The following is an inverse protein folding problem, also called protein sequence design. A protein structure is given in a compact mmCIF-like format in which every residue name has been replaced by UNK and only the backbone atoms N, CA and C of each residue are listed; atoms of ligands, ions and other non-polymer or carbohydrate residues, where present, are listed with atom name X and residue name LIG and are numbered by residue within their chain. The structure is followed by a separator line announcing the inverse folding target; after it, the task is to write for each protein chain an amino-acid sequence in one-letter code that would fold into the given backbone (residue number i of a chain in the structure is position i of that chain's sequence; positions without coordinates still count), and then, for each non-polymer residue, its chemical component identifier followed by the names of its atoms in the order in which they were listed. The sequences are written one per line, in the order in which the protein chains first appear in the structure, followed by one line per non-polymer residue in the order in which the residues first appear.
data_IF_917578915507
#
_entry.id   IF_917578915507
#
_cell.length_a   1.000
_cell.length_b   1.000
_cell.length_c   1.000
_cell.angle_alpha   90.00
_cell.angle_beta   90.00
_cell.angle_gamma   90.00
#
_symmetry.space_group_name_H-M   'P 1'
#
loop_
_entity.id
_entity.type
_entity.pdbx_description
1 polymer ?
#
# COMPACT_ATOMS: atom_id res chain seq x y z
N UNK A 1 7.57 -30.52 -14.84
CA UNK A 1 7.65 -29.05 -14.72
C UNK A 1 6.10 -28.67 -15.26
N UNK A 2 4.70 -29.07 -14.78
CA UNK A 2 3.76 -28.55 -15.21
C UNK A 2 3.63 -27.37 -14.41
N UNK A 3 2.95 -26.43 -15.53
CA UNK A 3 2.21 -25.23 -15.24
C UNK A 3 0.58 -25.54 -14.89
N UNK A 4 0.07 -24.73 -14.12
CA UNK A 4 -1.09 -24.69 -13.64
C UNK A 4 -2.33 -24.01 -14.34
N UNK A 5 -2.75 -24.49 -15.36
CA UNK A 5 -3.51 -24.00 -16.71
C UNK A 5 -4.60 -23.04 -15.60
N UNK A 6 -4.88 -22.27 -15.05
CA UNK A 6 -6.04 -21.24 -14.65
C UNK A 6 -7.09 -21.25 -15.87
N UNK A 7 -8.11 -22.16 -16.30
CA UNK A 7 -8.90 -22.29 -16.61
C UNK A 7 -9.77 -21.26 -16.24
N UNK A 8 -10.44 -20.55 -16.97
CA UNK A 8 -11.31 -19.08 -16.89
C UNK A 8 -12.67 -19.97 -17.12
N UNK A 9 -13.76 -19.85 -16.17
CA UNK A 9 -15.20 -20.40 -16.62
C UNK A 9 -15.42 -19.09 -17.36
N UNK A 10 -16.88 -19.70 -17.86
CA UNK A 10 -17.63 -18.00 -18.49
C UNK A 10 -18.24 -17.62 -17.52
N UNK A 11 -18.66 -16.11 -17.17
CA UNK A 11 -18.80 -15.23 -16.19
C UNK A 11 -20.63 -15.51 -15.76
N UNK A 12 -21.14 -16.63 -16.13
CA UNK A 12 -22.69 -17.03 -16.09
C UNK A 12 -22.33 -18.17 -14.85
N UNK A 13 -21.15 -18.73 -14.42
CA UNK A 13 -21.18 -19.51 -13.66
C UNK A 13 -20.07 -19.14 -13.09
N UNK A 14 -19.83 -18.12 -12.41
CA UNK A 14 -19.54 -17.27 -11.48
C UNK A 14 -20.36 -17.13 -10.17
N UNK A 15 -20.52 -17.56 -9.05
CA UNK A 15 -20.93 -16.98 -8.04
C UNK A 15 -21.01 -15.65 -7.69
N UNK A 16 -23.04 -15.24 -7.87
CA UNK A 16 -22.92 -13.98 -7.73
C UNK A 16 -22.76 -13.33 -6.44
N UNK A 17 -22.49 -13.68 -5.49
CA UNK A 17 -22.12 -13.21 -4.32
C UNK A 17 -20.87 -12.82 -3.71
N UNK A 18 -19.97 -12.90 -5.50
CA UNK A 18 -18.60 -12.28 -4.90
C UNK A 18 -18.76 -10.76 -5.22
N UNK A 19 -18.45 -9.70 -4.04
CA UNK A 19 -18.30 -8.30 -4.32
C UNK A 19 -17.22 -8.39 -5.24
N UNK A 20 -17.62 -8.26 -6.36
CA UNK A 20 -16.40 -7.64 -7.67
C UNK A 20 -16.24 -6.05 -7.00
N UNK A 21 -16.93 -5.14 -6.42
CA UNK A 21 -16.40 -4.06 -6.07
C UNK A 21 -15.46 -3.49 -5.00
N UNK A 22 -15.36 -5.25 -4.42
CA UNK A 22 -14.11 -5.11 -3.32
C UNK A 22 -12.61 -4.83 -4.28
N UNK A 23 -12.65 -5.55 -5.20
CA UNK A 23 -11.35 -5.80 -5.94
C UNK A 23 -11.11 -4.63 -6.73
N UNK A 24 -9.97 -3.77 -5.85
CA UNK A 24 -9.85 -2.69 -6.01
C UNK A 24 -9.32 -1.71 -5.62
N UNK A 25 -9.22 -1.56 -3.74
CA UNK A 25 -7.60 -1.60 -3.02
C UNK A 25 -6.60 -2.30 -3.60
N UNK A 26 -5.99 -1.82 -4.44
CA UNK A 26 -4.30 -2.53 -4.66
C UNK A 26 -3.95 -2.91 -3.64
N UNK A 27 -3.32 -4.38 -3.96
CA UNK A 27 -2.87 -5.07 -2.68
C UNK A 27 -1.43 -4.28 -1.99
N UNK A 28 -2.21 -4.81 -0.53
CA UNK A 28 -1.24 -3.71 0.71
C UNK A 28 -0.02 -4.40 0.66
N UNK A 29 1.05 -3.90 -0.05
CA UNK A 29 2.62 -4.64 -0.05
C UNK A 29 2.93 -3.57 1.42
N UNK A 30 3.83 -4.59 2.16
CA UNK A 30 4.76 -4.34 3.08
C UNK A 30 6.37 -3.70 2.65
N UNK A 31 6.76 -2.17 3.05
CA UNK A 31 7.99 -1.44 2.48
C UNK A 31 8.79 -1.66 3.72
N UNK A 32 10.20 -2.63 3.90
CA UNK A 32 10.80 -2.38 4.67
C UNK A 32 12.25 -1.74 3.99
N UNK A 33 12.19 -0.40 5.17
CA UNK A 33 13.49 0.03 5.00
C UNK A 33 14.53 0.14 5.76
N UNK A 34 15.84 0.21 5.67
CA UNK A 34 16.72 0.33 6.81
C UNK A 34 16.87 1.68 6.95
N UNK A 35 16.66 2.56 8.32
CA UNK A 35 17.25 3.53 8.59
C UNK A 35 18.12 3.23 10.08
N UNK A 36 18.74 4.50 10.34
CA UNK A 36 18.99 4.17 11.78
C UNK A 36 18.57 4.66 13.00
N UNK A 37 18.96 4.12 14.25
CA UNK A 37 18.26 4.32 15.56
C UNK A 37 17.63 6.23 15.77
N UNK A 38 18.48 6.95 15.02
CA UNK A 38 18.36 8.49 15.23
C UNK A 38 17.41 9.12 14.68
N UNK A 39 17.86 8.71 13.32
CA UNK A 39 16.40 9.30 12.19
C UNK A 39 15.03 8.13 12.59
N UNK A 40 15.00 7.30 13.21
CA UNK A 40 14.06 6.57 13.73
C UNK A 40 13.35 7.13 15.08
N UNK A 41 14.06 7.63 15.90
CA UNK A 41 13.64 8.63 17.19
C UNK A 41 12.68 9.85 16.40
N UNK A 42 13.76 10.24 15.51
CA UNK A 42 13.21 11.55 15.12
C UNK A 42 11.86 11.61 14.19
N UNK A 43 11.53 10.54 13.80
CA UNK A 43 10.24 10.19 13.10
C UNK A 43 8.68 9.72 13.88
N UNK A 44 9.47 9.03 14.88
CA UNK A 44 8.63 8.73 16.02
C UNK A 44 8.48 10.29 16.48
N UNK A 45 9.38 10.98 17.27
CA UNK A 45 8.79 12.29 17.54
C UNK A 45 8.02 13.28 16.94
N UNK A 46 8.02 13.00 15.62
CA UNK A 46 7.39 14.08 14.28
C UNK A 46 6.13 13.58 14.58
N UNK A 47 5.96 12.28 14.67
CA UNK A 47 4.63 11.51 14.54
C UNK A 47 3.81 11.93 16.24
N UNK A 48 4.51 11.99 17.07
CA UNK A 48 3.70 12.45 18.15
C UNK A 48 3.46 13.96 18.47
N UNK A 49 4.40 15.10 17.83
CA UNK A 49 3.89 16.62 17.84
C UNK A 49 2.95 16.47 16.78
N UNK A 50 2.83 15.86 15.72
CA UNK A 50 1.21 15.47 14.62
C UNK A 50 0.07 15.05 14.93
N UNK A 51 0.46 14.32 15.95
CA UNK A 51 -0.88 13.58 16.39
C UNK A 51 -1.39 12.66 15.28
N UNK A 52 -0.39 11.76 15.18
CA UNK A 52 -0.20 10.93 13.92
C UNK A 52 0.61 9.47 13.82
N UNK A 53 0.75 8.65 13.52
CA UNK A 53 1.74 7.09 13.08
C UNK A 53 2.28 7.84 12.01
N UNK A 54 3.79 6.65 12.29
CA UNK A 54 4.68 6.77 11.70
C UNK A 54 4.60 6.69 10.16
N UNK A 55 3.34 5.52 9.82
CA UNK A 55 3.12 4.71 8.46
C UNK A 55 2.28 6.16 8.06
N UNK A 56 1.66 6.82 8.65
CA UNK A 56 0.62 7.64 7.91
C UNK A 56 1.70 8.85 7.55
N UNK A 57 2.52 9.30 8.70
CA UNK A 57 3.83 10.30 8.11
C UNK A 57 4.69 9.67 7.20
N UNK A 58 4.78 9.04 7.18
CA UNK A 58 5.59 8.35 5.50
C UNK A 58 4.92 8.35 4.29
N UNK A 59 3.49 7.88 4.43
CA UNK A 59 2.77 7.98 3.30
C UNK A 59 2.59 9.52 2.54
N UNK A 60 2.37 10.62 4.03
CA UNK A 60 2.09 12.13 3.38
C UNK A 60 3.32 12.58 2.72
N UNK A 61 4.17 12.56 3.48
CA UNK A 61 5.99 12.65 2.65
C UNK A 61 6.31 12.54 1.63
N UNK A 62 6.28 10.73 1.48
CA UNK A 62 5.84 10.35 0.05
C UNK A 62 5.32 10.84 -1.40
N UNK A 63 3.91 11.30 -0.74
CA UNK A 63 2.68 11.99 -1.57
C UNK A 63 3.02 13.05 -1.92
N UNK A 64 3.80 14.09 -1.05
CA UNK A 64 3.88 15.16 -0.81
C UNK A 64 5.19 15.12 -1.97
N UNK A 65 6.40 14.24 -2.16
CA UNK A 65 7.53 14.59 -2.57
C UNK A 65 6.71 13.88 -4.19
N UNK A 66 5.96 13.09 -4.25
CA UNK A 66 5.38 12.63 -5.14
C UNK A 66 4.34 13.76 -6.08
N UNK A 67 3.91 14.78 -5.28
CA UNK A 67 2.80 15.79 -6.20
C UNK A 67 4.20 17.01 -6.62
N UNK A 68 5.04 16.92 -5.80
CA UNK A 68 6.28 18.28 -6.18
C UNK A 68 7.13 17.59 -7.45
N UNK A 69 7.28 16.68 -7.74
CA UNK A 69 8.72 16.21 -8.32
C UNK A 69 8.30 14.99 -9.40
N UNK A 70 6.89 14.45 -9.38
CA UNK A 70 6.19 13.49 -9.84
C UNK A 70 5.49 13.97 -11.20
N UNK A 71 6.21 14.42 -12.21
CA UNK A 71 5.66 14.81 -13.65
C UNK A 71 4.16 13.70 -13.88
N UNK A 72 3.10 14.29 -14.04
CA UNK A 72 2.08 13.81 -13.93
C UNK A 72 1.64 12.72 -15.27
#
# INVERSE_FOLDING_TARGET
MSGIAIKSKPADQVRADVPVHKVGKGETVRLNINIDKEERAQWKRAAIDLDTDVTTLVHEAVRKYLREHGKA
#
